data_IF_053829412658
#
_entry.id   IF_053829412658
#
_cell.length_a   1.000
_cell.length_b   1.000
_cell.length_c   1.000
_cell.angle_alpha   90.00
_cell.angle_beta   90.00
_cell.angle_gamma   90.00
#
_symmetry.space_group_name_H-M   'P 1'
#
loop_
_entity.id
_entity.type
_entity.pdbx_description
1 polymer ?
#
# COMPACT_ATOMS: atom_id res chain seq x y z
N UNK A 1 -8.20 -24.39 8.49
CA UNK A 1 -7.27 -23.36 7.72
C UNK A 1 -7.32 -24.20 6.48
N UNK A 2 -7.98 -23.25 5.97
CA UNK A 2 -8.23 -23.26 4.03
C UNK A 2 -6.69 -23.01 3.66
N UNK A 3 -6.23 -23.98 3.25
CA UNK A 3 -4.80 -23.49 2.03
C UNK A 3 -5.34 -22.61 0.69
N UNK A 4 -4.97 -21.08 0.94
CA UNK A 4 -4.79 -20.03 -0.28
C UNK A 4 -3.74 -20.69 -1.18
N UNK A 5 -3.91 -21.56 -2.73
CA UNK A 5 -3.08 -21.93 -3.60
C UNK A 5 -2.32 -20.58 -3.98
N UNK A 6 -1.66 -19.85 -3.76
CA UNK A 6 -0.59 -19.08 -4.42
C UNK A 6 0.53 -19.53 -5.39
N UNK A 7 1.13 -18.49 -6.41
CA UNK A 7 1.73 -18.94 -7.47
C UNK A 7 2.86 -17.65 -7.34
N UNK A 8 4.20 -18.14 -7.18
CA UNK A 8 5.05 -16.60 -7.59
C UNK A 8 4.71 -15.86 -8.73
N UNK A 9 4.66 -14.81 -8.63
CA UNK A 9 4.49 -14.25 -9.85
C UNK A 9 5.76 -12.75 -9.66
N UNK A 10 6.29 -12.61 -11.31
CA UNK A 10 6.71 -11.47 -11.39
C UNK A 10 6.21 -10.52 -11.44
N UNK A 11 6.76 -9.39 -10.85
CA UNK A 11 6.36 -7.65 -11.56
C UNK A 11 7.65 -6.95 -11.33
N UNK A 12 7.15 -6.43 -12.83
CA UNK A 12 8.42 -5.80 -13.36
C UNK A 12 8.02 -3.98 -13.91
N UNK A 13 9.00 -3.18 -13.58
CA UNK A 13 8.27 -2.26 -14.34
C UNK A 13 9.91 -1.58 -15.25
N UNK A 14 9.50 -0.83 -16.45
CA UNK A 14 10.75 -1.08 -17.49
C UNK A 14 10.56 0.63 -17.75
N UNK A 15 11.61 1.04 -17.90
CA UNK A 15 11.45 2.64 -18.31
C UNK A 15 11.54 2.83 -20.42
N UNK A 16 11.37 3.90 -20.99
CA UNK A 16 11.88 3.75 -22.26
C UNK A 16 12.96 3.53 -22.27
N UNK A 17 13.15 3.44 -23.81
CA UNK A 17 14.55 3.25 -24.11
C UNK A 17 15.76 4.31 -23.90
N UNK A 18 16.94 4.83 -22.98
CA UNK A 18 17.48 5.64 -22.68
C UNK A 18 19.11 5.60 -23.78
N UNK A 19 19.70 6.81 -23.98
CA UNK A 19 20.57 6.63 -24.59
C UNK A 19 21.97 6.31 -24.23
N UNK A 20 22.66 5.06 -24.39
CA UNK A 20 23.87 4.73 -23.28
C UNK A 20 24.63 5.81 -23.05
N UNK A 21 25.04 6.33 -24.17
CA UNK A 21 26.15 7.61 -23.70
C UNK A 21 25.35 8.89 -22.62
N UNK A 22 24.15 9.42 -23.13
CA UNK A 22 23.45 9.66 -21.81
C UNK A 22 23.64 9.56 -20.63
N UNK A 23 23.13 8.20 -20.34
CA UNK A 23 23.30 8.17 -19.08
C UNK A 23 25.40 6.97 -18.63
N UNK A 24 25.66 7.17 -19.38
CA UNK A 24 27.00 6.82 -19.11
C UNK A 24 27.89 8.54 -18.70
N UNK A 25 27.52 9.00 -19.04
CA UNK A 25 28.23 10.26 -19.10
C UNK A 25 28.15 10.94 -17.80
N UNK A 26 26.80 10.66 -17.12
CA UNK A 26 26.05 11.63 -15.97
C UNK A 26 25.48 10.32 -14.53
N UNK A 27 26.82 10.37 -14.27
CA UNK A 27 26.37 9.24 -13.06
C UNK A 27 25.46 9.93 -12.16
N UNK A 28 24.67 10.88 -11.73
CA UNK A 28 23.41 11.26 -11.56
C UNK A 28 22.30 11.32 -12.05
N UNK A 29 22.40 10.75 -13.28
CA UNK A 29 20.82 10.31 -14.10
C UNK A 29 21.07 8.89 -14.13
N UNK A 30 22.06 8.04 -14.18
CA UNK A 30 22.04 6.64 -13.42
C UNK A 30 20.93 6.36 -12.27
N UNK A 31 21.45 6.99 -11.33
CA UNK A 31 21.35 6.75 -10.17
C UNK A 31 19.48 7.16 -9.93
N UNK A 32 19.29 8.49 -10.63
CA UNK A 32 18.11 8.74 -10.70
C UNK A 32 16.92 7.82 -11.12
N UNK A 33 17.48 7.16 -12.54
CA UNK A 33 16.65 6.17 -12.72
C UNK A 33 16.65 4.97 -12.42
N UNK A 34 17.83 4.27 -11.61
CA UNK A 34 17.46 3.59 -11.06
C UNK A 34 16.39 3.47 -9.61
N UNK A 35 16.58 4.93 -8.93
CA UNK A 35 15.73 5.23 -7.70
C UNK A 35 13.98 5.01 -8.36
N UNK A 36 13.80 5.66 -9.33
CA UNK A 36 12.58 5.76 -9.96
C UNK A 36 12.10 4.65 -10.66
N UNK A 37 13.33 3.57 -11.05
CA UNK A 37 12.57 2.20 -11.57
C UNK A 37 11.91 0.96 -10.15
N UNK A 38 12.82 1.60 -9.35
CA UNK A 38 12.56 0.87 -7.32
C UNK A 38 11.52 1.43 -7.10
N UNK A 39 11.05 2.51 -7.50
CA UNK A 39 10.10 3.20 -6.79
C UNK A 39 8.60 2.52 -7.45
N UNK A 40 8.53 3.13 -9.23
CA UNK A 40 7.44 2.11 -10.10
C UNK A 40 7.54 0.49 -9.50
N UNK A 41 8.35 0.17 -9.14
CA UNK A 41 8.41 -1.11 -9.03
C UNK A 41 7.30 -1.37 -7.50
N UNK A 42 7.73 -0.43 -6.59
CA UNK A 42 6.89 -0.60 -5.04
C UNK A 42 5.63 -0.32 -5.31
N UNK A 43 5.68 0.57 -6.26
CA UNK A 43 3.84 1.37 -6.51
C UNK A 43 3.30 0.20 -7.02
N UNK A 44 3.97 -0.62 -8.23
CA UNK A 44 3.40 -1.92 -8.97
C UNK A 44 2.61 -2.68 -7.83
N UNK A 45 3.62 -3.38 -6.93
CA UNK A 45 3.67 -4.53 -6.31
C UNK A 45 2.91 -3.86 -5.21
N UNK A 46 2.23 -2.78 -4.72
CA UNK A 46 1.62 -2.31 -3.91
C UNK A 46 0.30 -2.37 -4.14
N UNK A 47 -0.05 -1.43 -5.41
CA UNK A 47 -1.22 -2.15 -6.55
C UNK A 47 -1.88 -3.05 -6.45
N UNK A 48 -1.11 -4.62 -6.73
CA UNK A 48 -1.44 -5.94 -6.74
C UNK A 48 -1.68 -6.15 -5.30
N UNK A 49 -0.74 -5.70 -4.50
CA UNK A 49 -1.36 -6.39 -3.14
C UNK A 49 -2.37 -6.22 -2.76
N UNK A 50 -3.12 -3.95 -3.00
CA UNK A 50 -4.09 -3.90 -2.57
C UNK A 50 -5.54 -4.41 -3.39
N UNK A 51 -5.24 -4.33 -4.82
CA UNK A 51 -6.18 -4.71 -5.22
C UNK A 51 -5.98 -5.67 -6.59
N UNK A 52 -4.96 -6.36 -6.76
CA UNK A 52 -4.63 -7.15 -7.94
C UNK A 52 -5.82 -8.32 -7.79
N UNK A 53 -6.46 -7.95 -9.58
CA UNK A 53 -7.22 -8.74 -10.01
C UNK A 53 -7.44 -10.58 -9.32
N UNK A 54 -6.52 -10.99 -9.71
CA UNK A 54 -6.33 -12.64 -8.95
C UNK A 54 -6.29 -13.90 -10.33
N UNK A 55 -6.40 -12.99 -11.30
CA UNK A 55 -6.59 -13.91 -12.58
C UNK A 55 -4.88 -13.55 -13.79
N UNK A 56 -4.65 -14.37 -14.25
CA UNK A 56 -3.45 -14.53 -15.27
C UNK A 56 -2.63 -14.33 -14.38
N UNK A 57 -1.31 -12.99 -14.64
CA UNK A 57 -0.01 -12.96 -13.69
C UNK A 57 -0.27 -11.98 -12.25
N UNK A 58 -1.42 -11.61 -12.56
CA UNK A 58 -2.02 -10.55 -11.69
C UNK A 58 -2.22 -11.44 -9.92
N UNK A 59 -1.68 -11.14 -9.43
CA UNK A 59 -1.98 -11.27 -7.51
C UNK A 59 -3.65 -11.34 -7.41
N UNK A 60 -4.00 -12.04 -6.24
CA UNK A 60 -4.58 -12.03 -5.89
C UNK A 60 -4.81 -10.54 -4.85
N UNK A 61 -5.41 -9.69 -4.63
CA UNK A 61 -5.46 -8.39 -3.98
C UNK A 61 -5.91 -8.62 -2.65
N UNK A 62 -5.87 -7.97 -1.53
CA UNK A 62 -6.51 -7.50 -0.57
C UNK A 62 -8.43 -7.23 -0.63
N UNK A 63 -8.34 -6.61 -1.48
CA UNK A 63 -10.15 -6.20 -1.67
C UNK A 63 -10.59 -7.17 -2.72
N UNK A 64 -9.98 -8.32 -3.17
CA UNK A 64 -10.17 -9.31 -4.41
C UNK A 64 -10.16 -10.69 -3.33
N UNK A 65 -10.11 -10.60 -2.03
CA UNK A 65 -10.03 -11.79 -1.52
C UNK A 65 -11.23 -12.31 -0.74
N UNK A 66 -11.66 -13.35 -0.72
CA UNK A 66 -13.15 -13.79 -0.34
C UNK A 66 -13.10 -13.66 1.39
N UNK A 67 -14.03 -13.35 2.08
CA UNK A 67 -13.66 -13.33 3.31
C UNK A 67 -13.80 -12.10 4.07
N UNK A 68 -13.34 -10.91 3.46
CA UNK A 68 -13.37 -9.74 3.99
C UNK A 68 -14.12 -9.20 4.24
N UNK A 69 -14.50 -8.68 6.15
CA UNK A 69 -15.91 -8.52 6.64
C UNK A 69 -15.87 -6.53 6.17
N UNK A 70 -16.82 -6.56 5.75
CA UNK A 70 -17.45 -4.85 5.19
C UNK A 70 -18.59 -4.55 6.54
N UNK A 71 -17.44 -3.11 6.89
CA UNK A 71 -18.14 -2.23 8.05
C UNK A 71 -19.07 -1.00 7.34
N UNK A 72 -19.70 -1.37 7.05
CA UNK A 72 -21.25 -0.06 6.87
C UNK A 72 -20.39 1.43 7.63
N UNK A 73 -20.18 1.93 6.96
CA UNK A 73 -19.99 4.27 6.94
C UNK A 73 -21.15 4.18 8.15
N UNK A 74 -20.94 4.91 9.46
CA UNK A 74 -21.78 5.18 10.27
C UNK A 74 -22.09 6.23 10.51
N UNK A 75 -21.27 7.31 11.15
CA UNK A 75 -21.45 9.06 11.26
C UNK A 75 -20.54 9.71 11.01
N UNK A 76 -19.28 9.25 10.71
CA UNK A 76 -18.17 9.99 10.65
C UNK A 76 -17.14 9.05 10.85
N UNK A 77 -16.01 8.71 10.23
CA UNK A 77 -14.69 8.24 9.44
C UNK A 77 -13.87 7.91 10.94
N UNK A 78 -14.06 8.29 12.08
CA UNK A 78 -13.75 8.30 13.33
C UNK A 78 -14.68 6.88 13.83
N UNK A 79 -15.77 6.95 13.92
CA UNK A 79 -16.78 5.67 13.95
C UNK A 79 -16.61 4.68 13.47
N UNK A 80 -16.54 5.02 12.56
CA UNK A 80 -16.27 4.02 11.57
C UNK A 80 -15.36 3.13 11.11
N UNK A 81 -14.09 3.39 11.82
CA UNK A 81 -13.18 2.97 11.91
C UNK A 81 -12.93 2.13 13.39
N UNK A 82 -13.58 2.96 14.32
CA UNK A 82 -13.62 2.04 15.64
C UNK A 82 -15.02 1.29 15.62
N UNK A 83 -15.39 0.87 14.67
CA UNK A 83 -16.68 -0.16 14.52
C UNK A 83 -15.79 -1.26 13.96
N UNK A 84 -15.17 -1.20 12.98
CA UNK A 84 -14.23 -1.79 12.50
C UNK A 84 -13.60 -2.40 13.23
N UNK A 85 -12.59 -2.09 14.28
CA UNK A 85 -11.74 -2.29 15.22
C UNK A 85 -12.60 -3.82 15.80
N UNK A 86 -14.21 -3.07 16.65
CA UNK A 86 -14.67 -3.79 17.17
C UNK A 86 -14.91 -4.87 16.51
N UNK A 87 -15.12 -5.10 15.11
CA UNK A 87 -15.90 -6.05 14.64
C UNK A 87 -14.80 -7.29 14.73
N UNK A 88 -13.21 -6.58 14.06
CA UNK A 88 -12.10 -7.58 14.42
C UNK A 88 -11.73 -7.94 15.70
N UNK A 89 -12.21 -7.63 16.60
CA UNK A 89 -12.30 -8.18 18.06
C UNK A 89 -13.11 -9.15 18.51
N UNK A 90 -14.34 -8.80 17.78
CA UNK A 90 -15.45 -9.46 17.97
C UNK A 90 -15.39 -10.64 17.46
N UNK A 91 -14.54 -10.65 16.48
CA UNK A 91 -14.14 -12.18 15.65
C UNK A 91 -12.99 -12.96 16.30
N UNK A 92 -12.13 -12.50 17.05
CA UNK A 92 -11.16 -12.48 17.78
C UNK A 92 -9.76 -12.29 17.16
N UNK A 93 -9.43 -11.88 16.49
CA UNK A 93 -8.66 -10.94 15.76
C UNK A 93 -7.89 -9.32 16.40
N UNK A 94 -7.18 -9.71 16.74
CA UNK A 94 -6.39 -8.16 17.25
C UNK A 94 -6.07 -7.45 15.83
N UNK A 95 -6.48 -5.97 16.24
CA UNK A 95 -5.80 -5.30 15.35
C UNK A 95 -4.56 -4.92 14.43
N UNK A 96 -4.04 -5.05 13.43
CA UNK A 96 -2.70 -4.68 13.36
C UNK A 96 -2.37 -3.26 12.80
N UNK A 97 -2.81 -3.21 11.59
CA UNK A 97 -2.61 -2.10 11.00
C UNK A 97 -3.88 -1.14 10.50
N UNK A 98 -4.27 0.17 10.12
CA UNK A 98 -4.98 0.55 9.32
C UNK A 98 -4.56 1.28 8.53
N UNK A 99 -5.36 0.98 7.16
CA UNK A 99 -4.43 1.76 5.71
C UNK A 99 -5.62 2.77 5.58
N UNK A 100 -5.49 3.85 5.57
CA UNK A 100 -6.15 4.79 4.50
C UNK A 100 -6.17 5.77 3.59
N UNK A 101 -6.63 6.34 2.53
CA UNK A 101 -6.15 7.61 2.22
C UNK A 101 -5.87 9.14 3.13
N UNK A 102 -5.04 9.60 2.32
CA UNK A 102 -4.58 10.63 2.89
C UNK A 102 -5.46 11.68 3.26
N UNK A 103 -6.56 12.10 2.15
CA UNK A 103 -7.66 12.67 2.67
C UNK A 103 -8.53 12.50 3.27
N UNK A 104 -8.73 11.08 3.65
CA UNK A 104 -9.79 10.65 4.77
C UNK A 104 -8.95 10.93 6.13
N UNK A 105 -7.80 10.83 6.18
CA UNK A 105 -7.06 10.66 7.34
C UNK A 105 -7.01 12.11 8.08
N UNK A 106 -6.80 13.21 6.94
CA UNK A 106 -6.97 14.74 6.90
C UNK A 106 -8.57 15.22 7.61
N UNK A 107 -9.66 14.35 7.07
CA UNK A 107 -10.69 14.97 7.27
C UNK A 107 -10.62 13.88 9.08
N UNK A 108 -10.51 13.15 9.55
CA UNK A 108 -10.02 12.23 11.06
C UNK A 108 -9.45 13.16 11.70
N UNK A 109 -8.33 13.60 11.35
CA UNK A 109 -7.37 14.94 11.97
C UNK A 109 -8.44 16.46 12.47
N UNK A 110 -9.21 16.81 11.60
CA UNK A 110 -10.09 17.76 11.27
C UNK A 110 -11.38 17.64 12.31
N UNK A 111 -11.92 16.38 12.35
CA UNK A 111 -12.84 16.00 13.27
C UNK A 111 -12.95 16.10 14.65
N UNK A 112 -11.62 15.95 14.68
CA UNK A 112 -10.74 16.15 16.23
C UNK A 112 -10.94 17.34 16.69
N UNK A 113 -10.48 17.75 15.78
CA UNK A 113 -10.43 19.81 16.21
C UNK A 113 -11.73 20.56 16.38
N UNK A 114 -12.93 20.07 15.93
CA UNK A 114 -14.37 20.84 16.25
C UNK A 114 -14.72 20.49 17.17
N UNK A 115 -14.51 19.31 18.02
CA UNK A 115 -15.37 18.48 18.69
C UNK A 115 -14.51 19.14 20.57
N UNK A 116 -13.84 20.14 20.11
CA UNK A 116 -13.61 20.62 21.60
C UNK A 116 -12.44 20.33 22.50
N UNK A 117 -11.66 18.95 21.46
CA UNK A 117 -11.37 17.71 22.77
C UNK A 117 -10.33 18.18 22.47
N UNK A 118 -9.26 19.41 22.32
CA UNK A 118 -8.14 19.62 22.37
C UNK A 118 -7.31 19.83 23.92
N UNK A 119 -7.96 18.66 25.14
CA UNK A 119 -7.48 18.43 26.21
C UNK A 119 -7.00 17.22 26.43
N UNK A 120 -5.03 17.39 25.49
CA UNK A 120 -4.37 16.99 26.64
C UNK A 120 -3.95 15.38 26.47
N UNK A 121 -5.12 14.24 26.95
CA UNK A 121 -4.79 13.27 27.07
C UNK A 121 -5.68 12.15 26.96
N UNK A 122 -6.81 12.56 26.02
CA UNK A 122 -8.03 11.81 25.60
C UNK A 122 -7.80 11.50 24.25
N UNK A 123 -7.33 11.45 23.39
CA UNK A 123 -7.29 12.01 21.91
C UNK A 123 -7.02 10.58 21.38
N UNK A 124 -7.59 10.00 20.85
CA UNK A 124 -7.35 8.40 20.19
C UNK A 124 -6.63 8.47 18.76
N UNK A 125 -6.10 10.03 18.34
CA UNK A 125 -5.02 10.05 17.32
C UNK A 125 -3.89 10.48 18.03
N UNK A 126 -2.38 9.75 17.90
CA UNK A 126 -1.09 10.40 17.82
C UNK A 126 -0.71 10.48 16.86
N UNK A 127 -0.24 11.92 16.26
CA UNK A 127 -0.08 12.71 15.29
C UNK A 127 1.28 12.27 15.12
N UNK A 128 2.60 12.20 16.22
CA UNK A 128 3.94 11.82 16.28
C UNK A 128 3.76 10.17 15.77
N UNK A 129 3.23 9.47 16.53
CA UNK A 129 3.47 7.94 16.06
C UNK A 129 2.38 7.46 14.78
N UNK A 130 1.58 8.41 14.33
CA UNK A 130 0.46 8.14 13.39
C UNK A 130 -0.50 6.92 13.75
N UNK A 131 -0.94 7.20 15.38
CA UNK A 131 -1.75 5.87 15.77
C UNK A 131 -3.44 6.61 15.56
N UNK A 132 -4.09 5.48 15.69
CA UNK A 132 -5.59 5.96 15.44
C UNK A 132 -6.06 4.40 16.70
N UNK A 133 -6.47 5.05 17.97
CA UNK A 133 -7.07 3.95 18.73
C UNK A 133 -5.91 3.15 19.21
N UNK A 134 -4.83 3.28 18.97
CA UNK A 134 -3.45 2.49 19.76
C UNK A 134 -2.58 1.93 18.30
N UNK A 135 -3.58 1.86 17.42
CA UNK A 135 -3.29 0.99 15.72
C UNK A 135 -2.51 1.77 15.18
N UNK A 136 -1.86 1.76 14.27
CA UNK A 136 -0.60 2.56 13.55
C UNK A 136 -1.06 2.37 11.96
N UNK A 137 -1.59 3.77 11.64
CA UNK A 137 -1.73 4.20 10.67
C UNK A 137 -0.75 4.29 9.19
N UNK A 138 -1.21 3.66 8.53
CA UNK A 138 -0.61 3.45 6.99
C UNK A 138 -1.22 4.15 6.05
N UNK A 139 -0.64 5.45 4.96
CA UNK A 139 -1.56 6.22 3.99
C UNK A 139 -0.74 5.30 2.79
N UNK A 140 -1.89 5.66 2.20
CA UNK A 140 -1.98 4.72 0.40
C UNK A 140 -2.82 5.28 -0.16
N UNK A 141 -1.96 5.85 -1.39
CA UNK A 141 -2.53 6.58 -2.56
C UNK A 141 -3.37 5.32 -3.40
N UNK A 142 -3.09 4.06 -3.48
CA UNK A 142 -4.00 3.70 -4.46
C UNK A 142 -5.24 3.09 -4.21
N UNK A 143 -5.43 3.50 -2.88
CA UNK A 143 -6.68 3.12 -2.37
C UNK A 143 -7.99 4.40 -2.58
N UNK A 144 -8.86 4.36 -2.87
CA UNK A 144 -9.62 4.94 -3.17
C UNK A 144 -10.40 5.38 -2.58
N UNK A 145 -10.72 6.96 -2.63
CA UNK A 145 -11.14 7.57 -1.37
C UNK A 145 -12.24 7.25 -0.63
N UNK A 146 -12.46 7.55 0.37
CA UNK A 146 -13.87 6.77 1.48
C UNK A 146 -13.14 5.37 1.42
N UNK A 147 -12.62 5.06 1.15
CA UNK A 147 -12.60 3.56 1.92
C UNK A 147 -11.13 3.12 2.99
N UNK A 148 -11.24 2.42 3.80
CA UNK A 148 -10.40 2.09 4.32
C UNK A 148 -10.48 0.87 5.02
N UNK A 149 -9.32 0.24 5.36
CA UNK A 149 -8.75 -1.18 5.30
C UNK A 149 -8.12 -1.64 6.84
N UNK A 150 -8.60 -2.18 7.45
CA UNK A 150 -8.42 -2.38 9.09
C UNK A 150 -8.01 -3.72 8.56
N UNK A 151 -6.46 -4.15 8.82
CA UNK A 151 -5.99 -5.55 8.91
C UNK A 151 -5.51 -5.85 10.49
N UNK A 152 -6.02 -7.21 10.67
CA UNK A 152 -5.21 -7.99 11.84
C UNK A 152 -3.81 -8.21 12.10
N UNK A 153 -3.74 -8.39 13.04
CA UNK A 153 -2.20 -9.11 12.61
C UNK A 153 -2.12 -10.47 12.80
N UNK A 154 -1.04 -10.78 11.51
CA UNK A 154 -1.00 -11.78 11.43
C UNK A 154 -1.67 -12.04 9.93
N UNK A 155 -2.66 -11.63 9.35
CA UNK A 155 -3.91 -11.64 8.59
C UNK A 155 -3.34 -11.96 7.06
N UNK A 156 -2.15 -10.67 7.02
CA UNK A 156 -1.95 -10.59 5.64
C UNK A 156 -0.11 -11.06 5.92
N UNK A 157 0.24 -12.04 4.96
CA UNK A 157 1.76 -12.03 4.54
C UNK A 157 2.41 -11.99 3.51
N UNK A 158 3.23 -11.21 2.86
CA UNK A 158 3.72 -11.08 1.49
C UNK A 158 4.74 -11.53 1.87
N UNK A 159 4.92 -13.14 1.06
CA UNK A 159 6.09 -13.49 0.49
C UNK A 159 6.83 -13.42 -0.86
N UNK A 160 8.44 -13.25 -0.41
CA UNK A 160 9.20 -12.70 -1.70
C UNK A 160 10.01 -13.91 -1.65
N UNK A 161 10.10 -14.11 -3.39
CA UNK A 161 11.39 -15.18 -3.57
C UNK A 161 12.25 -14.51 -4.39
N UNK A 162 13.63 -14.00 -3.88
CA UNK A 162 14.45 -13.22 -4.58
C UNK A 162 14.73 -11.77 -4.08
N UNK A 163 15.86 -11.27 -4.69
CA UNK A 163 16.07 -9.49 -4.33
C UNK A 163 15.49 -9.41 -5.67
N UNK A 164 15.16 -8.10 -5.65
CA UNK A 164 14.84 -7.00 -6.22
C UNK A 164 16.65 -6.51 -7.16
N UNK A 165 16.21 -6.84 -8.78
CA UNK A 165 16.99 -6.49 -9.41
C UNK A 165 17.05 -5.27 -11.14
N UNK A 166 17.88 -4.61 -10.68
CA UNK A 166 17.40 -3.84 -12.32
C UNK A 166 18.74 -4.01 -13.26
N UNK A 167 18.33 -4.30 -14.09
CA UNK A 167 19.00 -4.88 -15.19
C UNK A 167 19.19 -3.76 -16.36
N UNK A 168 20.59 -3.32 -16.99
CA UNK A 168 20.17 -2.58 -18.13
C UNK A 168 20.35 -3.41 -19.41
N UNK A 169 19.85 -3.61 -20.34
CA UNK A 169 19.90 -4.26 -21.69
C UNK A 169 19.80 -3.66 -23.21
N UNK A 170 21.13 -3.38 -23.84
CA UNK A 170 21.63 -2.60 -25.31
C UNK A 170 20.77 -3.82 -26.22
N UNK A 171 19.82 -4.69 -26.25
CA UNK A 171 19.59 -6.01 -27.13
C UNK A 171 17.99 -5.83 -27.22
N UNK A 172 17.46 -4.47 -26.61
CA UNK A 172 15.83 -4.54 -27.01
C UNK A 172 15.45 -4.10 -28.33
N UNK A 173 15.03 -4.44 -29.23
CA UNK A 173 14.67 -5.04 -30.74
C UNK A 173 15.81 -3.80 -31.55
N UNK A 174 15.21 -2.93 -31.36
CA UNK A 174 16.10 -1.80 -32.48
C UNK A 174 17.44 -0.68 -31.95
N UNK A 175 17.27 -0.93 -30.71
CA UNK A 175 18.28 0.59 -29.91
C UNK A 175 19.43 0.08 -30.15
N UNK A 176 20.33 -0.71 -30.29
CA UNK A 176 21.48 -1.28 -30.86
C UNK A 176 21.85 -0.43 -32.23
N UNK A 177 20.96 -0.38 -32.95
CA UNK A 177 20.88 0.61 -34.17
C UNK A 177 20.74 1.81 -34.00
N UNK A 178 20.53 2.28 -33.00
CA UNK A 178 20.39 3.81 -32.92
C UNK A 178 20.93 4.43 -31.56
N UNK A 179 21.78 3.73 -30.90
CA UNK A 179 22.74 3.76 -30.05
C UNK A 179 23.59 4.70 -30.30
#
# INVERSE_FOLDING_TARGET
MVAVENRLRVVAHVSEAIDHYLLGDNVNLERFVQDELVYGLRVAVEAQILAGAGTGENMTGILNTSGVVVQAFATDALTTVRKAITTLEASGYTPGVIVLHANDWEAIELLTVTSGATDVRGVPIDPVARRLWGVPVVLNQGLGEDTGLVIGDGAVTVDHDGQVEVKWSDAVSDDFVKN
#
